data_IF_589185485439
#
_entry.id   IF_589185485439
#
_cell.length_a   1.000
_cell.length_b   1.000
_cell.length_c   1.000
_cell.angle_alpha   90.00
_cell.angle_beta   90.00
_cell.angle_gamma   90.00
#
_symmetry.space_group_name_H-M   'P 1'
#
loop_
_entity.id
_entity.type
_entity.pdbx_description
1 polymer ?
#
# COMPACT_ATOMS: atom_id res chain seq x y z
N UNK A 1 3.54 -10.17 12.79
CA UNK A 1 3.28 -8.39 13.16
C UNK A 1 3.19 -8.17 11.95
N UNK A 2 3.88 -8.04 10.58
CA UNK A 2 3.58 -7.01 9.72
C UNK A 2 2.55 -7.18 9.02
N UNK A 3 1.79 -8.35 9.04
CA UNK A 3 0.64 -8.16 8.26
C UNK A 3 -0.65 -7.38 8.94
N UNK A 4 -0.57 -7.00 10.18
CA UNK A 4 -1.63 -6.23 11.29
C UNK A 4 -1.39 -5.10 10.88
N UNK A 5 0.07 -4.50 11.19
CA UNK A 5 0.39 -3.53 10.81
C UNK A 5 0.22 -2.60 9.44
N UNK A 6 0.71 -3.81 7.99
CA UNK A 6 0.14 -3.71 6.64
C UNK A 6 -1.53 -3.48 6.68
N UNK A 7 -2.03 -4.24 7.02
CA UNK A 7 -3.43 -3.96 7.06
C UNK A 7 -3.87 -2.69 7.58
N UNK A 8 -3.50 -2.23 8.44
CA UNK A 8 -3.88 -0.88 9.35
C UNK A 8 -3.50 0.23 8.40
N UNK A 9 -2.62 -0.12 7.49
CA UNK A 9 -1.82 0.85 6.69
C UNK A 9 -2.86 1.31 5.97
N UNK A 10 -3.45 -0.21 5.50
CA UNK A 10 -4.18 0.02 3.98
C UNK A 10 -5.61 0.83 4.71
N UNK A 11 -5.78 0.79 5.40
CA UNK A 11 -7.11 1.22 6.39
C UNK A 11 -7.07 2.72 5.88
N UNK A 12 -5.76 2.85 6.38
CA UNK A 12 -5.48 4.77 6.38
C UNK A 12 -5.43 5.24 4.89
N UNK A 13 -5.40 4.55 3.80
CA UNK A 13 -4.88 4.40 2.62
C UNK A 13 -6.29 4.55 2.43
N UNK A 14 -7.27 3.88 2.58
CA UNK A 14 -8.69 3.73 1.78
C UNK A 14 -9.10 5.43 2.38
N UNK A 15 -8.73 5.86 4.24
CA UNK A 15 -9.13 7.00 4.07
C UNK A 15 -8.57 7.87 3.69
N UNK A 16 -7.29 7.97 3.21
CA UNK A 16 -6.81 9.20 2.70
C UNK A 16 -5.74 9.70 3.39
N UNK A 17 -5.84 9.10 4.68
CA UNK A 17 -4.73 9.45 5.43
C UNK A 17 -3.14 9.16 5.28
N UNK A 18 -2.19 9.35 4.18
CA UNK A 18 -1.61 8.93 3.39
C UNK A 18 -0.44 9.42 4.74
N UNK A 19 -0.40 10.14 5.23
CA UNK A 19 0.62 10.30 5.91
C UNK A 19 0.91 9.57 7.18
N UNK A 20 0.07 9.35 7.90
CA UNK A 20 0.19 7.75 8.82
C UNK A 20 0.46 6.76 8.17
N UNK A 21 -0.30 6.40 7.28
CA UNK A 21 0.31 5.22 6.61
C UNK A 21 1.28 5.32 6.33
N UNK A 22 2.13 6.35 5.68
CA UNK A 22 3.36 6.33 5.28
C UNK A 22 4.04 6.37 6.58
N UNK A 23 3.59 6.46 7.64
CA UNK A 23 5.12 6.03 8.98
C UNK A 23 5.04 4.82 9.13
N UNK A 24 3.67 3.55 9.16
CA UNK A 24 3.34 2.37 9.27
C UNK A 24 4.49 1.64 7.75
N UNK A 25 4.53 2.34 6.63
CA UNK A 25 5.17 1.48 5.39
C UNK A 25 6.55 1.62 5.71
N UNK A 26 7.21 2.86 6.02
CA UNK A 26 8.62 3.38 5.92
C UNK A 26 9.40 2.19 5.89
N UNK A 27 9.30 1.72 7.59
CA UNK A 27 10.33 0.57 8.45
C UNK A 27 10.47 -0.66 7.86
N UNK A 28 9.50 -1.19 7.16
CA UNK A 28 8.79 -2.51 6.42
C UNK A 28 9.74 -2.42 5.07
N UNK A 29 9.95 -3.52 4.90
CA UNK A 29 10.82 -4.25 4.04
C UNK A 29 10.29 -5.21 3.55
N UNK A 30 9.03 -5.38 3.12
CA UNK A 30 8.10 -6.37 2.28
C UNK A 30 8.01 -5.80 1.52
N UNK A 31 7.36 -6.60 0.00
CA UNK A 31 7.22 -6.33 -1.57
C UNK A 31 5.34 -5.38 -1.59
N UNK A 32 4.84 -6.42 -0.27
CA UNK A 32 4.02 -5.29 -0.04
C UNK A 32 3.90 -3.96 0.74
N UNK A 33 4.63 -3.94 1.68
CA UNK A 33 5.16 -2.29 2.30
C UNK A 33 5.26 -1.65 1.33
N UNK A 34 6.45 -2.14 0.22
CA UNK A 34 6.79 -1.39 -0.97
C UNK A 34 5.51 -0.80 -1.80
N UNK A 35 5.11 -1.59 -2.40
CA UNK A 35 3.36 -1.20 -2.93
C UNK A 35 2.76 -0.43 -2.63
N UNK A 36 2.72 -0.94 -1.31
CA UNK A 36 2.17 0.55 -0.26
C UNK A 36 2.64 1.94 0.05
N UNK A 37 3.42 1.84 0.12
CA UNK A 37 4.44 2.85 -0.06
C UNK A 37 4.21 4.00 -1.19
N UNK A 38 4.20 2.48 -2.01
CA UNK A 38 4.14 3.54 -3.76
C UNK A 38 2.64 4.08 -3.70
N UNK A 39 1.72 3.34 -3.39
CA UNK A 39 0.62 4.13 -3.13
C UNK A 39 0.48 5.38 -2.17
N UNK A 40 0.70 5.29 -0.64
CA UNK A 40 1.30 6.73 -0.10
C UNK A 40 1.72 7.65 -1.04
N UNK A 41 2.72 7.80 -1.43
CA UNK A 41 3.08 8.92 -2.57
C UNK A 41 2.28 9.00 -3.94
N UNK A 42 1.80 8.38 -4.44
CA UNK A 42 0.70 8.66 -5.49
C UNK A 42 -0.13 9.56 -4.53
N UNK A 43 -0.96 9.23 -3.63
CA UNK A 43 -1.70 9.65 -2.65
C UNK A 43 -1.40 11.33 -2.71
N UNK A 44 -0.04 11.47 -2.12
CA UNK A 44 0.66 12.51 -1.77
C UNK A 44 1.10 13.66 -3.28
N UNK A 45 1.26 13.01 -4.43
CA UNK A 45 1.13 13.87 -5.62
C UNK A 45 2.86 13.72 -6.14
N UNK A 46 3.72 13.02 -5.33
CA UNK A 46 5.06 12.78 -5.70
C UNK A 46 5.01 11.25 -6.65
N UNK A 47 4.73 11.49 -7.82
CA UNK A 47 4.70 10.43 -8.72
C UNK A 47 6.41 10.12 -9.04
N UNK A 48 6.99 10.68 -9.13
CA UNK A 48 8.97 10.09 -8.81
C UNK A 48 9.13 9.00 -8.11
N UNK A 49 8.48 9.46 -6.56
CA UNK A 49 8.62 8.78 -5.80
C UNK A 49 7.87 7.42 -5.33
N UNK A 50 6.91 7.63 -6.02
CA UNK A 50 5.21 6.41 -6.27
C UNK A 50 5.97 5.37 -7.27
N UNK A 51 6.54 5.76 -8.40
CA UNK A 51 7.30 5.12 -9.31
C UNK A 51 8.46 4.43 -8.45
N UNK A 52 9.14 4.58 -7.79
CA UNK A 52 10.18 4.23 -7.88
C UNK A 52 9.93 2.90 -6.52
N UNK A 53 8.65 2.64 -5.82
CA UNK A 53 8.19 2.25 -4.63
C UNK A 53 7.62 1.39 -5.61
N UNK A 54 6.92 1.46 -6.39
CA UNK A 54 6.63 0.57 -7.45
C UNK A 54 7.28 -0.30 -7.68
N UNK A 55 8.79 0.39 -8.53
CA UNK A 55 9.84 -0.60 -8.79
C UNK A 55 10.24 -1.64 -7.57
N UNK A 56 10.03 -1.34 -6.34
CA UNK A 56 11.28 -1.92 -5.43
C UNK A 56 9.68 -2.94 -5.06
N UNK A 57 8.50 -2.57 -5.77
CA UNK A 57 7.47 -3.93 -5.47
C UNK A 57 7.43 -5.01 -6.55
N UNK A 58 8.16 -4.47 -7.59
CA UNK A 58 7.97 -5.56 -8.95
C UNK A 58 6.79 -5.16 -9.37
N UNK A 59 6.33 -4.12 -9.52
CA UNK A 59 4.67 -3.93 -9.86
C UNK A 59 4.91 -2.62 -10.74
N UNK A 60 4.49 -2.81 -11.89
CA UNK A 60 4.06 -1.64 -12.95
C UNK A 60 3.80 -0.33 -12.14
N UNK A 61 4.06 0.94 -12.91
CA UNK A 61 3.46 2.06 -12.11
C UNK A 61 2.10 2.36 -12.90
N UNK A 62 1.14 2.08 -12.31
CA UNK A 62 -0.62 2.08 -13.18
C UNK A 62 -0.77 3.79 -12.99
N UNK A 63 -0.28 4.73 -12.79
CA UNK A 63 -0.82 5.96 -12.97
C UNK A 63 -1.26 6.10 -11.74
N UNK A 64 -1.36 7.92 -11.34
CA UNK A 64 -2.03 8.42 -10.62
C UNK A 64 -3.49 8.19 -10.77
N UNK A 65 -4.20 7.97 -11.92
CA UNK A 65 -5.82 8.11 -11.50
C UNK A 65 -6.06 6.44 -11.36
N UNK A 66 -5.18 5.63 -11.10
CA UNK A 66 -5.56 4.30 -10.60
C UNK A 66 -5.54 4.05 -9.17
N UNK A 67 -5.08 4.56 -8.47
CA UNK A 67 -4.86 5.48 -6.90
C UNK A 67 -6.21 4.46 -6.08
N UNK A 68 -6.76 4.84 -6.15
CA UNK A 68 -8.53 3.73 -5.60
C UNK A 68 -8.48 2.74 -6.12
N UNK A 69 -8.26 2.47 -7.28
CA UNK A 69 -8.15 0.66 -7.62
C UNK A 69 -7.17 -0.38 -7.14
N UNK A 70 -6.22 0.89 -7.33
CA UNK A 70 -4.73 0.10 -6.76
C UNK A 70 -4.93 -0.13 -4.55
N UNK A 71 -5.37 0.65 -3.92
CA UNK A 71 -6.32 0.70 -2.59
C UNK A 71 -7.13 -0.59 -2.15
N UNK A 72 -7.76 -0.51 -3.91
CA UNK A 72 -9.12 -1.50 -3.81
C UNK A 72 -8.35 -3.31 -3.85
N UNK A 73 -7.08 -3.11 -4.27
CA UNK A 73 -6.52 -4.47 -4.42
C UNK A 73 -5.82 -4.86 -3.30
N UNK A 74 -5.10 -3.86 -2.70
CA UNK A 74 -4.47 -3.68 -1.28
C UNK A 74 -5.02 -4.46 -0.50
N UNK A 75 -6.26 -3.86 -0.63
CA UNK A 75 -7.20 -4.45 0.47
C UNK A 75 -7.87 -5.60 0.37
N UNK A 76 -7.90 -6.38 -0.73
CA UNK A 76 -8.05 -7.93 -0.98
C UNK A 76 -6.88 -8.50 -0.25
N UNK A 77 -5.87 -8.22 -0.80
CA UNK A 77 -4.49 -8.98 -0.57
C UNK A 77 -4.32 -8.82 0.96
N UNK A 78 -4.61 -7.79 1.62
CA UNK A 78 -4.40 -8.04 3.27
C UNK A 78 -5.63 -9.18 3.86
N UNK A 79 -6.72 -9.06 3.24
CA UNK A 79 -7.68 -9.48 3.70
C UNK A 79 -7.45 -11.37 3.48
N UNK A 80 -6.64 -11.53 2.56
CA UNK A 80 -6.85 -12.89 1.87
C UNK A 80 -5.73 -13.56 3.07
N UNK A 81 -4.79 -12.98 3.39
CA UNK A 81 -3.41 -13.03 4.06
C UNK A 81 -3.93 -13.27 5.32
N UNK A 82 -5.10 -12.48 5.72
CA UNK A 82 -5.26 -12.64 7.32
C UNK A 82 -6.64 -13.61 7.78
N UNK A 83 -6.68 -13.43 6.38
CA UNK A 83 -8.47 -14.41 7.26
C UNK A 83 -8.88 -15.86 6.51
N UNK A 84 -7.95 -16.43 6.49
CA UNK A 84 -8.43 -17.74 5.83
C UNK A 84 -8.97 -18.36 6.43
N UNK A 85 -8.67 -18.21 7.61
CA UNK A 85 -9.21 -19.04 8.29
C UNK A 85 -10.51 -19.13 8.46
N UNK A 86 -11.23 -18.41 8.57
CA UNK A 86 -12.39 -18.27 8.50
C UNK A 86 -13.49 -19.28 7.88
N UNK A 87 -12.77 -19.74 6.96
CA UNK A 87 -13.01 -20.96 6.46
C UNK A 87 -13.75 -21.55 7.78
#
# INVERSE_FOLDING_TARGET
MGTDSLARAVELLAAGAWQQAHEIVQPEKSALAAWLHGIVHTLEGDLDNARYWYRRADRPFPGRNAVQGEIAAAQKMVQRGAGPSTA
#
